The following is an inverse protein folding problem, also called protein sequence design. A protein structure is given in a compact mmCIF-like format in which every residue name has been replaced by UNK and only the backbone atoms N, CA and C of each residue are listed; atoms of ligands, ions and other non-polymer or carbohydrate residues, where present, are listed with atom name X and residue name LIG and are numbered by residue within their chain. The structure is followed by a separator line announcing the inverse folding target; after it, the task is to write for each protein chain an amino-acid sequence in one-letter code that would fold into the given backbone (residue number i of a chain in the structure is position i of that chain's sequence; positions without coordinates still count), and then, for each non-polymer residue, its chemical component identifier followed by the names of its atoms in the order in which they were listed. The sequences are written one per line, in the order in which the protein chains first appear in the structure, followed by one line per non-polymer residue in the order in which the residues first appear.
data_IF_500797482820
#
_entry.id   IF_500797482820
#
_cell.length_a   1.000
_cell.length_b   1.000
_cell.length_c   1.000
_cell.angle_alpha   90.00
_cell.angle_beta   90.00
_cell.angle_gamma   90.00
#
_symmetry.space_group_name_H-M   'P 1'
#
loop_
_entity.id
_entity.type
_entity.pdbx_description
1 polymer ?
#
# COMPACT_ATOMS: atom_id res chain seq x y z
N UNK A 1 -30.77 32.04 11.20
CA UNK A 1 -30.10 31.24 12.16
C UNK A 1 -30.01 29.46 12.00
N UNK A 2 -29.26 28.86 11.25
CA UNK A 2 -29.47 27.38 10.56
C UNK A 2 -29.17 26.40 11.98
N UNK A 3 -30.19 25.68 12.25
CA UNK A 3 -29.93 24.73 13.55
C UNK A 3 -29.47 23.33 12.81
N UNK A 4 -28.39 23.28 12.95
CA UNK A 4 -27.47 22.23 12.30
C UNK A 4 -28.23 20.70 12.71
N UNK A 5 -29.10 19.84 12.45
CA UNK A 5 -29.21 18.85 13.05
C UNK A 5 -28.15 18.03 13.32
N UNK A 6 -27.57 17.85 14.68
CA UNK A 6 -26.54 17.22 15.34
C UNK A 6 -26.65 15.82 15.38
N UNK A 7 -27.94 15.53 15.29
CA UNK A 7 -28.65 13.84 15.65
C UNK A 7 -28.40 13.15 13.98
N UNK A 8 -28.77 13.95 13.47
CA UNK A 8 -28.73 13.56 11.27
C UNK A 8 -26.85 13.71 11.28
N UNK A 9 -25.79 13.85 11.84
CA UNK A 9 -25.05 14.14 11.80
C UNK A 9 -24.14 12.96 12.06
N UNK A 10 -24.40 12.86 13.51
CA UNK A 10 -23.97 11.58 14.35
C UNK A 10 -24.23 10.33 13.86
N UNK A 11 -25.83 9.83 13.09
CA UNK A 11 -25.89 9.10 12.74
C UNK A 11 -25.54 8.35 11.32
N UNK A 12 -24.23 9.66 10.78
CA UNK A 12 -23.57 9.14 9.48
C UNK A 12 -21.82 9.19 9.77
N UNK A 13 -21.40 9.79 10.42
CA UNK A 13 -20.74 10.20 11.11
C UNK A 13 -20.05 8.70 11.61
N UNK A 14 -20.54 8.14 13.42
CA UNK A 14 -20.29 7.20 14.03
C UNK A 14 -20.47 5.70 13.27
N UNK A 15 -20.89 5.42 12.29
CA UNK A 15 -20.97 4.02 11.15
C UNK A 15 -19.83 4.45 10.53
N UNK A 16 -18.94 5.35 9.67
CA UNK A 16 -18.54 5.52 9.25
C UNK A 16 -16.55 5.19 9.80
N UNK A 17 -16.71 6.03 11.22
CA UNK A 17 -15.89 5.81 11.80
C UNK A 17 -15.04 4.52 12.81
N UNK A 18 -16.67 3.80 13.28
CA UNK A 18 -16.47 2.84 13.66
C UNK A 18 -16.18 1.49 12.12
N UNK A 19 -16.44 1.57 11.22
CA UNK A 19 -16.45 0.36 10.24
C UNK A 19 -14.63 0.93 9.79
N UNK A 20 -14.12 2.26 9.89
CA UNK A 20 -13.09 2.59 9.76
C UNK A 20 -11.60 2.33 11.00
N UNK A 21 -12.04 1.84 12.44
CA UNK A 21 -11.38 2.04 13.06
C UNK A 21 -11.00 0.45 13.24
N UNK A 22 -12.59 -0.47 12.88
CA UNK A 22 -12.67 -2.11 12.90
C UNK A 22 -11.69 -2.82 12.37
N UNK A 23 -11.39 -1.74 10.87
CA UNK A 23 -10.72 -2.30 10.06
C UNK A 23 -9.36 -2.43 10.26
N UNK A 24 -9.13 -1.55 10.56
CA UNK A 24 -7.51 -0.80 11.17
C UNK A 24 -7.11 -2.18 12.29
N UNK A 25 -8.01 -2.62 13.40
CA UNK A 25 -8.18 -3.29 14.01
C UNK A 25 -7.69 -4.56 13.70
N UNK A 26 -8.62 -5.14 12.98
CA UNK A 26 -8.65 -6.06 12.34
C UNK A 26 -7.29 -6.54 11.48
N UNK A 27 -6.75 -5.72 10.32
CA UNK A 27 -5.36 -5.69 9.92
C UNK A 27 -4.37 -5.90 11.03
N UNK A 28 -4.50 -5.39 11.61
CA UNK A 28 -3.33 -5.14 12.87
C UNK A 28 -3.38 -6.49 13.91
N UNK A 29 -4.27 -7.11 13.76
CA UNK A 29 -4.44 -8.36 14.23
C UNK A 29 -4.01 -9.43 13.38
N UNK A 30 -3.97 -9.41 12.26
CA UNK A 30 -4.01 -10.51 11.32
C UNK A 30 -4.49 -11.28 10.79
N UNK A 31 -5.47 -11.36 11.13
CA UNK A 31 -7.13 -12.06 10.42
C UNK A 31 -7.92 -11.59 9.47
N UNK A 32 -7.55 -10.99 8.28
CA UNK A 32 -7.65 -10.68 7.23
C UNK A 32 -6.55 -10.22 6.73
N UNK A 33 -7.15 -10.57 5.18
CA UNK A 33 -6.55 -9.95 3.65
C UNK A 33 -7.27 -8.84 3.43
N UNK A 34 -6.26 -7.87 3.16
CA UNK A 34 -6.75 -6.36 3.52
C UNK A 34 -6.41 -5.96 2.04
N UNK A 35 -7.34 -5.25 0.73
CA UNK A 35 -7.31 -4.26 -0.12
C UNK A 35 -7.27 -2.98 0.65
N UNK A 36 -6.23 -2.35 0.54
CA UNK A 36 -6.26 -0.60 0.71
C UNK A 36 -6.23 0.10 -0.84
N UNK A 37 -7.21 0.65 -0.84
CA UNK A 37 -7.50 1.37 -1.96
C UNK A 37 -7.62 3.12 -2.34
N UNK A 38 -6.71 3.91 -2.44
CA UNK A 38 -7.39 5.45 -3.02
C UNK A 38 -6.90 5.98 -4.16
N UNK A 39 -8.69 6.57 -4.68
CA UNK A 39 -8.63 7.24 -6.06
C UNK A 39 -7.58 8.26 -6.02
N UNK A 40 -7.40 9.09 -4.78
CA UNK A 40 -5.85 10.21 -5.09
C UNK A 40 -4.58 9.41 -4.64
N UNK A 41 -4.78 8.40 -4.76
CA UNK A 41 -2.76 7.53 -4.40
C UNK A 41 -3.13 7.89 -2.64
N UNK A 42 -1.95 6.68 -2.28
CA UNK A 42 -1.45 7.31 -0.66
C UNK A 42 0.00 6.59 -0.62
N UNK A 43 0.77 7.53 -0.13
CA UNK A 43 2.13 7.36 0.25
C UNK A 43 2.63 6.09 0.86
N UNK A 44 3.57 4.86 0.59
CA UNK A 44 4.15 4.14 1.65
C UNK A 44 5.36 4.28 1.49
N UNK A 45 5.94 4.38 2.60
CA UNK A 45 7.64 4.23 2.92
C UNK A 45 8.33 3.12 4.14
N UNK A 46 9.52 2.47 3.75
CA UNK A 46 9.96 1.85 4.48
C UNK A 46 11.40 2.19 4.65
N UNK A 47 11.86 2.30 5.71
CA UNK A 47 13.77 2.40 5.67
C UNK A 47 14.13 1.25 5.23
N UNK A 48 13.85 -0.04 5.40
CA UNK A 48 14.61 -1.23 4.71
C UNK A 48 12.71 -1.94 4.11
N UNK A 49 12.96 -2.48 2.79
CA UNK A 49 11.91 -3.83 2.57
C UNK A 49 12.86 -4.75 1.89
N UNK A 50 12.63 -5.92 2.67
CA UNK A 50 13.22 -7.20 2.06
C UNK A 50 11.99 -8.15 1.72
N UNK A 51 12.23 -8.54 0.66
CA UNK A 51 11.64 -10.14 -0.08
C UNK A 51 12.38 -11.15 -0.57
N UNK A 52 11.60 -12.54 -0.47
CA UNK A 52 12.09 -13.98 -1.09
C UNK A 52 12.03 -14.12 -2.22
N UNK A 53 10.92 -12.63 -3.06
CA UNK A 53 10.36 -12.51 -4.62
C UNK A 53 10.42 -11.98 -4.86
N UNK A 54 10.42 -10.99 -5.68
CA UNK A 54 9.52 -9.68 -6.70
C UNK A 54 9.68 -9.94 -7.76
N UNK A 55 8.29 -9.74 -8.35
CA UNK A 55 7.59 -9.56 -9.70
C UNK A 55 7.34 -7.92 -9.85
N UNK A 56 7.82 -7.36 -11.03
CA UNK A 56 7.38 -5.93 -11.31
C UNK A 56 6.94 -6.12 -12.86
N UNK A 57 5.68 -5.45 -12.87
CA UNK A 57 5.13 -5.71 -14.28
C UNK A 57 4.18 -4.00 -14.56
N UNK A 58 4.01 -3.80 -15.61
CA UNK A 58 3.32 -2.52 -16.20
C UNK A 58 1.97 -3.18 -16.09
N UNK A 59 0.48 -2.29 -15.73
CA UNK A 59 -0.92 -2.50 -15.30
C UNK A 59 -1.64 -1.16 -14.97
N UNK A 60 -2.70 -1.57 -14.19
CA UNK A 60 -3.49 -0.73 -14.27
C UNK A 60 -3.77 -1.08 -12.86
N UNK A 61 -4.29 0.17 -12.15
CA UNK A 61 -4.82 -0.09 -10.61
C UNK A 61 -6.49 0.74 -11.08
N UNK A 62 -7.37 -0.23 -10.51
CA UNK A 62 -8.69 -0.27 -10.67
C UNK A 62 -9.02 0.71 -8.97
N UNK A 63 -9.54 2.12 -9.05
CA UNK A 63 -9.51 2.94 -8.12
C UNK A 63 -10.96 3.23 -7.78
N UNK A 64 -11.59 3.10 -6.77
CA UNK A 64 -13.12 3.39 -6.79
C UNK A 64 -13.27 4.86 -6.37
N UNK A 65 -14.28 5.63 -7.23
CA UNK A 65 -14.19 7.18 -6.77
C UNK A 65 -15.50 7.64 -6.74
N UNK A 66 -16.05 8.62 -6.17
CA UNK A 66 -17.59 9.45 -6.57
C UNK A 66 -18.04 9.06 -7.24
N UNK A 67 -17.65 9.37 -8.67
CA UNK A 67 -18.13 9.08 -9.94
C UNK A 67 -17.85 7.68 -10.77
N UNK A 68 -17.59 6.77 -9.78
CA UNK A 68 -17.65 5.29 -10.10
C UNK A 68 -16.21 5.02 -10.38
N UNK A 69 -15.60 3.83 -10.74
CA UNK A 69 -13.89 3.19 -10.95
C UNK A 69 -13.48 4.01 -11.91
N UNK A 70 -12.14 4.18 -11.28
CA UNK A 70 -11.29 4.72 -13.24
C UNK A 70 -10.01 3.79 -12.88
N UNK A 71 -9.60 3.81 -13.93
CA UNK A 71 -8.38 2.61 -13.84
C UNK A 71 -7.15 4.12 -14.37
N UNK A 72 -6.02 3.50 -13.31
CA UNK A 72 -4.92 4.27 -13.16
C UNK A 72 -3.61 3.56 -13.68
N UNK A 73 -3.06 4.21 -14.63
CA UNK A 73 -1.59 3.17 -15.08
C UNK A 73 -0.89 3.01 -14.42
N UNK A 74 -0.15 1.73 -13.78
CA UNK A 74 0.25 1.41 -12.54
C UNK A 74 1.19 0.36 -12.97
N UNK A 75 2.73 1.17 -12.32
CA UNK A 75 3.29 -0.72 -11.95
C UNK A 75 2.81 -1.46 -10.83
N UNK A 76 2.78 -2.68 -11.03
CA UNK A 76 2.28 -3.95 -10.39
C UNK A 76 3.88 -4.24 -10.03
N UNK A 77 3.75 -4.41 -8.45
CA UNK A 77 4.88 -5.19 -8.01
C UNK A 77 4.25 -6.11 -6.99
N UNK A 78 4.56 -7.37 -7.19
CA UNK A 78 4.31 -8.77 -6.65
C UNK A 78 5.27 -9.00 -5.34
N UNK A 79 5.25 -9.00 -4.51
CA UNK A 79 6.35 -9.62 -3.59
C UNK A 79 5.96 -10.83 -2.56
N UNK A 80 6.90 -11.72 -2.68
CA UNK A 80 6.30 -12.29 -1.37
C UNK A 80 7.25 -12.51 -0.45
N UNK A 81 7.31 -13.07 0.62
CA UNK A 81 8.36 -12.84 2.13
C UNK A 81 8.36 -11.74 2.43
N UNK A 82 7.29 -10.82 2.12
CA UNK A 82 7.78 -9.25 2.43
C UNK A 82 7.99 -8.85 3.96
N UNK A 83 8.71 -8.29 4.33
CA UNK A 83 9.37 -7.55 5.78
C UNK A 83 9.69 -6.30 5.59
N UNK A 84 8.55 -5.31 5.80
CA UNK A 84 9.08 -3.81 5.76
C UNK A 84 9.73 -3.29 7.64
N UNK A 85 10.65 -2.47 7.35
CA UNK A 85 11.67 -1.78 8.75
C UNK A 85 10.69 -0.67 8.36
N UNK A 86 10.32 0.08 9.82
CA UNK A 86 10.22 1.34 9.69
C UNK A 86 8.80 1.67 8.30
N UNK A 87 7.84 0.82 8.29
CA UNK A 87 6.67 1.49 8.29
C UNK A 87 6.04 2.45 7.71
N UNK A 88 6.04 3.33 6.86
CA UNK A 88 5.02 4.32 7.29
C UNK A 88 3.70 4.43 5.92
N UNK A 89 2.86 4.51 6.20
CA UNK A 89 2.11 4.94 5.24
C UNK A 89 0.89 6.23 5.23
N UNK A 90 0.78 7.21 4.25
CA UNK A 90 -0.27 8.34 4.53
C UNK A 90 -1.15 8.68 3.19
N UNK A 91 -2.44 8.73 3.67
CA UNK A 91 -3.11 9.06 3.08
C UNK A 91 -3.73 10.72 2.95
N UNK A 92 -4.03 10.97 2.22
CA UNK A 92 -4.81 12.47 2.14
C UNK A 92 -5.81 12.37 1.32
N UNK A 93 -7.11 12.91 1.62
CA UNK A 93 -8.46 13.45 0.77
C UNK A 93 -8.59 15.09 1.02
N UNK A 94 -9.52 15.36 0.24
CA UNK A 94 -9.90 16.68 0.26
C UNK A 94 -11.68 16.41 0.70
N UNK A 95 -11.78 16.88 1.78
CA UNK A 95 -13.40 17.01 2.05
C UNK A 95 -13.81 18.37 1.69
N UNK A 96 -15.56 18.29 0.89
CA UNK A 96 -16.06 19.66 0.82
C UNK A 96 -16.28 20.25 2.10
N UNK A 97 -16.14 21.71 2.37
CA UNK A 97 -16.03 22.43 3.38
C UNK A 97 -15.51 22.24 4.62
N UNK A 98 -14.91 21.17 4.70
CA UNK A 98 -13.37 20.67 5.77
C UNK A 98 -11.82 21.22 5.46
N UNK A 99 -11.95 20.88 4.00
CA UNK A 99 -10.72 21.37 3.61
C UNK A 99 -10.00 19.62 3.56
N UNK A 100 -8.19 19.79 3.47
CA UNK A 100 -7.73 18.59 3.83
C UNK A 100 -7.76 17.65 5.34
N UNK A 101 -7.73 16.38 4.89
CA UNK A 101 -8.02 15.78 5.66
C UNK A 101 -6.82 14.45 5.63
N UNK A 102 -5.65 14.21 6.36
CA UNK A 102 -4.66 13.24 6.30
C UNK A 102 -4.66 12.44 7.55
N UNK A 103 -4.19 11.38 6.74
CA UNK A 103 -4.17 10.06 7.97
C UNK A 103 -2.24 9.68 7.65
N UNK A 104 -1.94 9.62 8.60
CA UNK A 104 -0.41 8.71 8.75
C UNK A 104 -0.57 7.82 9.80
N UNK A 105 -0.24 6.26 9.43
CA UNK A 105 0.03 5.24 9.91
C UNK A 105 1.83 4.73 9.62
N UNK A 106 2.04 4.53 11.03
CA UNK A 106 3.45 4.33 11.10
C UNK A 106 4.07 3.59 12.21
N UNK A 107 4.96 2.83 12.14
CA UNK A 107 5.42 1.95 13.25
C UNK A 107 7.19 2.23 13.57
N UNK A 108 7.31 2.13 14.87
CA UNK A 108 8.82 2.58 14.81
C UNK A 108 9.80 1.97 13.68
N UNK A 109 10.67 3.14 13.73
CA UNK A 109 11.61 3.26 12.38
C UNK A 109 12.60 1.85 12.68
N UNK A 110 12.65 0.99 13.59
CA UNK A 110 13.37 -0.34 13.96
C UNK A 110 12.50 -1.06 13.95
N UNK A 111 11.38 -1.14 13.62
CA UNK A 111 10.51 -2.36 13.93
C UNK A 111 10.17 -2.93 12.85
N UNK A 112 10.20 -4.35 12.73
CA UNK A 112 10.30 -4.98 11.25
C UNK A 112 8.67 -6.01 11.33
N UNK A 113 7.85 -5.16 10.04
CA UNK A 113 6.84 -5.65 9.99
C UNK A 113 6.60 -6.76 9.18
N UNK A 114 5.90 -7.90 9.22
CA UNK A 114 6.03 -9.39 8.26
C UNK A 114 4.61 -9.11 8.01
N UNK A 115 4.40 -8.80 6.26
CA UNK A 115 3.69 -8.69 5.61
C UNK A 115 3.09 -9.56 4.50
N UNK A 116 4.10 -10.43 4.38
CA UNK A 116 3.70 -12.23 3.45
C UNK A 116 4.04 -11.50 2.45
N UNK A 117 2.68 -12.36 1.80
CA UNK A 117 3.10 -11.53 0.20
C UNK A 117 1.70 -10.38 0.04
N UNK A 118 2.60 -9.69 -1.01
CA UNK A 118 1.83 -7.95 -1.03
C UNK A 118 1.80 -8.15 -2.30
N UNK A 119 0.85 -7.17 -2.82
CA UNK A 119 0.49 -6.80 -4.48
C UNK A 119 0.61 -5.63 -4.15
N UNK A 120 1.25 -4.44 -4.54
CA UNK A 120 1.20 -3.13 -5.28
C UNK A 120 1.30 -2.17 -6.22
N UNK A 121 0.17 -1.69 -6.47
CA UNK A 121 -0.15 -1.16 -7.79
C UNK A 121 -0.34 0.35 -7.36
N UNK A 122 1.09 0.93 -7.84
CA UNK A 122 1.91 2.12 -7.95
C UNK A 122 2.16 2.98 -8.63
N UNK A 123 1.97 4.47 -8.95
CA UNK A 123 2.22 4.98 -9.86
C UNK A 123 3.73 5.38 -9.57
N UNK A 124 4.62 5.22 -8.68
CA UNK A 124 5.55 5.15 -8.99
C UNK A 124 6.47 4.86 -7.57
N UNK A 125 7.49 3.41 -8.00
CA UNK A 125 8.42 3.46 -7.01
C UNK A 125 9.34 3.59 -6.85
N UNK A 126 10.15 3.88 -5.63
CA UNK A 126 11.66 4.62 -5.69
C UNK A 126 12.68 3.78 -4.81
N UNK A 127 13.72 3.65 -4.37
CA UNK A 127 14.42 3.42 -3.85
C UNK A 127 16.13 4.23 -3.95
N UNK A 128 16.23 4.05 -2.91
CA UNK A 128 17.84 4.89 -2.17
C UNK A 128 18.98 3.50 -3.06
N UNK A 129 18.56 2.66 -2.29
CA UNK A 129 19.65 1.21 -3.21
C UNK A 129 18.89 0.20 -3.41
N UNK A 130 18.75 -0.66 -4.14
CA UNK A 130 18.31 -1.88 -4.44
C UNK A 130 19.18 -3.29 -4.70
N UNK A 131 18.92 -3.66 -4.51
CA UNK A 131 20.14 -5.32 -4.40
C UNK A 131 18.64 -6.71 -5.29
N UNK A 132 19.33 -6.72 -6.13
CA UNK A 132 18.17 -8.15 -6.95
C UNK A 132 18.83 -8.98 -7.05
N UNK A 133 19.00 -9.93 -6.37
CA UNK A 133 19.91 -11.38 -6.67
C UNK A 133 19.14 -11.57 -8.19
N UNK A 134 19.01 -12.98 -8.13
CA UNK A 134 18.79 -13.71 -9.56
C UNK A 134 17.85 -12.74 -10.09
N UNK A 135 18.07 -12.22 -11.07
CA UNK A 135 17.41 -10.95 -12.02
C UNK A 135 17.05 -11.12 -13.82
N UNK A 136 15.74 -11.42 -13.94
CA UNK A 136 15.26 -11.61 -15.53
C UNK A 136 14.45 -10.39 -15.62
N UNK A 137 15.24 -9.78 -17.05
CA UNK A 137 14.41 -8.51 -17.65
C UNK A 137 13.71 -9.04 -18.88
N UNK A 138 12.67 -7.94 -19.66
CA UNK A 138 11.82 -8.54 -20.39
C UNK A 138 11.28 -9.36 -20.85
N UNK A 139 10.94 -9.93 -19.96
CA UNK A 139 9.78 -11.27 -19.72
C UNK A 139 8.30 -10.74 -20.25
N UNK A 140 7.28 -11.40 -20.80
CA UNK A 140 6.25 -10.84 -21.03
C UNK A 140 5.36 -10.73 -19.49
N UNK A 141 4.45 -10.00 -19.02
CA UNK A 141 4.26 -10.32 -17.25
C UNK A 141 3.82 -11.07 -17.09
N UNK A 142 2.85 -12.11 -17.82
CA UNK A 142 2.21 -13.39 -17.70
C UNK A 142 3.40 -14.58 -17.32
N UNK A 143 4.39 -14.42 -18.53
CA UNK A 143 5.48 -15.30 -18.26
C UNK A 143 6.30 -15.38 -16.87
N UNK A 144 6.48 -14.17 -16.52
CA UNK A 144 6.57 -13.55 -15.22
C UNK A 144 5.97 -14.16 -13.95
N UNK A 145 4.66 -14.68 -14.44
CA UNK A 145 3.38 -14.45 -13.18
C UNK A 145 3.14 -12.88 -12.20
N UNK A 146 3.77 -12.35 -13.29
CA UNK A 146 2.84 -11.12 -12.32
C UNK A 146 1.22 -11.08 -12.13
N UNK A 147 0.56 -10.55 -11.30
CA UNK A 147 -0.81 -10.72 -11.28
C UNK A 147 -1.67 -10.12 -12.41
N UNK A 148 -1.98 -11.07 -12.40
CA UNK A 148 -3.25 -11.03 -14.04
C UNK A 148 -4.47 -9.97 -13.57
N UNK A 149 -4.74 -9.67 -12.44
CA UNK A 149 -5.76 -9.09 -12.47
C UNK A 149 -5.50 -7.70 -12.15
N UNK A 150 -4.41 -6.92 -12.74
CA UNK A 150 -4.02 -5.71 -12.52
C UNK A 150 -2.72 -5.15 -13.60
N UNK A 151 -1.78 -6.68 -14.06
CA UNK A 151 -0.69 -6.19 -15.02
C UNK A 151 -1.46 -6.24 -16.34
N UNK A 152 -0.92 -5.73 -17.06
CA UNK A 152 -1.22 -6.40 -18.93
C UNK A 152 -0.22 -7.15 -19.01
N UNK A 153 -1.06 -8.52 -19.47
CA UNK A 153 -0.03 -9.60 -19.80
C UNK A 153 1.19 -9.62 -20.44
N UNK A 154 1.12 -8.77 -22.34
CA UNK A 154 1.91 -8.62 -23.00
C UNK A 154 3.03 -8.10 -22.60
N UNK A 155 2.81 -7.24 -21.37
CA UNK A 155 3.50 -5.86 -20.89
C UNK A 155 4.85 -6.72 -20.31
N UNK A 156 5.71 -5.14 -20.55
CA UNK A 156 7.28 -5.66 -20.01
C UNK A 156 6.84 -5.98 -18.57
N UNK A 157 8.12 -7.21 -17.75
CA UNK A 157 8.36 -7.21 -16.50
C UNK A 157 9.75 -7.80 -16.05
N UNK A 158 10.18 -7.69 -14.94
CA UNK A 158 11.27 -7.73 -14.51
C UNK A 158 10.80 -8.95 -13.46
N UNK A 159 11.42 -10.19 -12.69
CA UNK A 159 11.49 -11.07 -11.79
C UNK A 159 12.95 -10.93 -11.13
N UNK A 160 12.88 -11.13 -9.81
CA UNK A 160 14.00 -11.46 -8.81
C UNK A 160 13.67 -12.41 -8.05
N UNK A 161 14.29 -13.17 -7.72
CA UNK A 161 14.17 -14.39 -7.08
C UNK A 161 15.28 -14.44 -6.28
N UNK A 162 14.87 -14.52 -4.72
CA UNK A 162 16.11 -15.04 -3.49
C UNK A 162 16.65 -16.50 -4.14
N UNK A 163 17.78 -16.55 -3.97
CA UNK A 163 18.81 -18.10 -4.27
C UNK A 163 18.72 -19.21 -3.26
N UNK A 164 19.15 -18.29 -1.83
CA UNK A 164 19.78 -19.19 -0.97
C UNK A 164 18.97 -18.49 0.49
N UNK A 165 17.92 -18.11 0.42
CA UNK A 165 17.12 -17.88 1.93
C UNK A 165 17.68 -16.71 2.34
N UNK A 166 18.92 -16.18 2.44
CA UNK A 166 19.73 -14.91 3.00
C UNK A 166 20.18 -14.09 1.45
N UNK A 167 19.88 -13.90 0.50
CA UNK A 167 20.23 -13.31 -0.59
C UNK A 167 18.77 -13.27 -0.94
N UNK A 168 18.30 -12.11 -0.40
CA UNK A 168 17.19 -11.50 -0.45
C UNK A 168 16.75 -10.10 -1.38
N UNK A 169 15.65 -10.39 -1.87
CA UNK A 169 15.63 -8.80 -2.57
C UNK A 169 15.59 -7.60 -1.72
N UNK A 170 16.02 -6.65 -1.29
CA UNK A 170 16.82 -5.59 -0.68
C UNK A 170 16.44 -4.02 -1.33
N UNK A 171 15.22 -3.67 -0.92
CA UNK A 171 14.82 -2.12 -1.13
C UNK A 171 15.51 -1.26 0.29
N UNK A 172 16.40 -0.65 -0.11
CA UNK A 172 16.35 0.28 1.05
C UNK A 172 16.05 1.61 1.11
N UNK A 173 15.28 2.28 1.60
CA UNK A 173 14.54 3.74 1.69
C UNK A 173 13.84 4.05 0.53
N UNK A 174 13.00 2.56 0.52
CA UNK A 174 11.59 2.63 -0.39
C UNK A 174 10.67 3.96 0.30
N UNK A 175 10.36 4.21 -1.11
CA UNK A 175 9.13 4.83 -1.44
C UNK A 175 7.95 4.60 -2.72
N UNK A 176 6.72 4.96 -2.47
CA UNK A 176 5.93 4.49 -3.05
C UNK A 176 5.11 5.23 -3.11
N UNK A 177 4.09 5.79 -4.38
CA UNK A 177 2.75 6.47 -4.63
C UNK A 177 2.08 5.60 -4.80
N UNK A 178 1.03 4.90 -4.18
CA UNK A 178 0.78 3.65 -4.26
C UNK A 178 -1.05 4.04 -4.63
N UNK A 179 -1.45 3.83 -5.50
CA UNK A 179 -3.28 3.28 -5.74
C UNK A 179 -4.04 2.11 -5.23
N UNK A 180 -3.35 0.92 -5.09
CA UNK A 180 -4.34 -0.24 -4.39
C UNK A 180 -2.68 -0.97 -3.55
N UNK A 181 -3.16 -1.81 -2.54
CA UNK A 181 -1.86 -2.30 -1.80
C UNK A 181 -2.56 -3.39 -1.82
N UNK A 182 -2.30 -4.81 -1.75
CA UNK A 182 -2.93 -6.39 -1.68
C UNK A 182 -2.19 -6.91 -0.70
N UNK A 183 -2.77 -7.50 0.35
CA UNK A 183 -2.08 -7.96 1.75
C UNK A 183 -2.53 -9.12 1.65
N UNK A 184 -1.95 -10.22 1.20
CA UNK A 184 -2.62 -11.62 1.04
C UNK A 184 -2.76 -12.28 2.68
N UNK A 185 -1.36 -12.38 3.29
CA UNK A 185 -1.33 -13.60 4.54
C UNK A 185 -1.66 -12.46 6.05
N UNK A 186 -2.06 -11.13 6.11
CA UNK A 186 -2.38 -10.57 7.30
C UNK A 186 -1.02 -9.20 7.37
N UNK A 187 -1.56 -8.60 8.50
CA UNK A 187 -0.23 -7.73 8.70
C UNK A 187 -0.20 -7.80 10.22
N UNK A 188 1.00 -8.03 10.30
CA UNK A 188 0.95 -8.13 11.45
C UNK A 188 1.94 -7.13 12.59
N UNK A 189 1.66 -6.19 13.56
CA UNK A 189 2.33 -4.86 13.71
C UNK A 189 2.83 -4.56 14.84
N UNK A 190 4.05 -4.80 15.12
CA UNK A 190 4.58 -4.88 16.98
C UNK A 190 4.13 -3.36 17.50
N UNK A 191 4.20 -2.27 16.64
CA UNK A 191 3.79 -0.66 17.36
C UNK A 191 2.74 -0.34 16.30
N UNK A 192 1.72 0.57 16.20
CA UNK A 192 0.97 0.97 15.69
C UNK A 192 0.75 2.71 15.73
N UNK A 193 0.89 3.59 15.51
CA UNK A 193 0.77 5.10 15.54
C UNK A 193 -0.12 5.50 14.28
N UNK A 194 -1.26 5.94 14.85
CA UNK A 194 -2.39 6.42 14.14
C UNK A 194 -2.07 7.89 14.22
N UNK A 195 -1.40 8.83 13.46
CA UNK A 195 -1.88 9.99 13.56
C UNK A 195 -3.10 10.91 12.13
N UNK A 196 -4.43 11.31 12.33
CA UNK A 196 -5.09 12.09 12.13
C UNK A 196 -4.51 13.57 11.99
N UNK A 197 -5.14 14.18 10.92
CA UNK A 197 -4.03 15.90 10.48
C UNK A 197 -5.00 16.37 9.90
N UNK A 198 -5.25 17.32 10.01
CA UNK A 198 -6.14 18.39 9.11
C UNK A 198 -5.04 19.42 8.36
N UNK A 199 -3.74 19.29 8.11
CA UNK A 199 -2.92 19.15 7.08
C UNK A 199 -2.69 17.90 6.13
N UNK A 200 -1.64 18.21 5.18
CA UNK A 200 -0.91 16.90 4.18
C UNK A 200 -0.27 15.93 5.10
N UNK A 201 -0.87 14.82 5.50
CA UNK A 201 0.34 13.78 5.89
C UNK A 201 1.18 13.31 4.94
N UNK A 202 2.56 13.01 5.62
CA UNK A 202 3.59 12.60 4.84
C UNK A 202 4.36 11.40 5.24
N UNK A 203 4.72 11.15 4.69
CA UNK A 203 5.51 9.72 5.64
C UNK A 203 7.20 10.24 5.89
N UNK A 204 7.96 11.49 4.66
CA UNK A 204 9.10 11.93 5.21
C UNK A 204 9.27 13.53 5.23
#
# INVERSE_FOLDING_TARGET
MGRTRAGKFAAVSVPALAVSLGFGVAIAQGLVSATLSSANGFELAGSKTTATSMKLGLGTAQVAGAAGATDKQAAVADMAGTKLTGMCMAANDTIPVFGNIGVKIATAPADITDVGAVTLNAASITAGTTDLPKTTVGQAASEAGVSSSSANPNGFALTSVSQSGTDLVDLTGMNATAYALTLESGLTLSSLNVTPTTSTATCG
#
